data_IF_120158921799
#
_entry.id   IF_120158921799
#
_cell.length_a   1.000
_cell.length_b   1.000
_cell.length_c   1.000
_cell.angle_alpha   90.00
_cell.angle_beta   90.00
_cell.angle_gamma   90.00
#
_symmetry.space_group_name_H-M   'P 1'
#
loop_
_entity.id
_entity.type
_entity.pdbx_description
1 polymer ?
#
# COMPACT_ATOMS: atom_id res chain seq x y z
N UNK A 1 -18.27 3.06 -8.61
CA UNK A 1 -19.50 2.96 -9.52
C UNK A 1 -20.97 3.16 -9.18
N UNK A 2 -21.72 4.18 -9.61
CA UNK A 2 -23.12 4.01 -9.02
C UNK A 2 -23.91 2.79 -10.16
N UNK A 3 -25.26 2.51 -9.78
CA UNK A 3 -25.93 1.97 -10.95
C UNK A 3 -26.86 2.98 -12.09
N UNK A 4 -26.53 4.20 -11.46
CA UNK A 4 -27.44 5.27 -12.79
C UNK A 4 -26.30 5.94 -13.93
N UNK A 5 -24.84 6.18 -12.68
CA UNK A 5 -23.67 6.09 -13.63
C UNK A 5 -23.81 4.59 -14.61
N UNK A 6 -23.69 3.58 -14.19
CA UNK A 6 -23.48 2.35 -15.38
C UNK A 6 -24.86 2.40 -16.89
N UNK A 7 -26.05 2.88 -16.01
CA UNK A 7 -27.24 2.80 -16.94
C UNK A 7 -26.23 3.99 -18.20
N UNK A 8 -26.26 4.95 -17.52
CA UNK A 8 -25.51 5.89 -18.61
C UNK A 8 -25.10 5.06 -19.69
N UNK A 9 -23.66 4.70 -18.78
CA UNK A 9 -22.65 4.25 -19.92
C UNK A 9 -23.44 3.08 -21.04
N UNK A 10 -24.42 1.97 -20.93
CA UNK A 10 -25.11 1.67 -21.11
C UNK A 10 -25.76 2.02 -22.75
N UNK A 11 -26.63 3.48 -21.80
CA UNK A 11 -27.28 3.81 -22.93
C UNK A 11 -26.44 4.26 -23.85
N UNK A 12 -25.18 5.07 -23.60
CA UNK A 12 -24.14 5.67 -24.84
C UNK A 12 -23.92 4.30 -25.75
N UNK A 13 -24.25 3.24 -25.31
CA UNK A 13 -23.40 2.08 -26.41
C UNK A 13 -22.30 2.06 -26.26
N UNK A 14 -21.73 0.85 -27.54
CA UNK A 14 -20.65 0.60 -27.59
C UNK A 14 -19.53 1.77 -28.27
N UNK A 15 -18.38 2.24 -27.74
CA UNK A 15 -17.91 3.12 -28.18
C UNK A 15 -15.99 2.30 -28.14
N UNK A 16 -15.09 3.12 -28.33
CA UNK A 16 -13.84 2.69 -28.52
C UNK A 16 -13.07 1.87 -27.09
N UNK A 17 -14.26 3.25 -25.77
CA UNK A 17 -13.59 2.79 -24.25
C UNK A 17 -14.70 1.99 -23.78
N UNK A 18 -15.85 1.36 -24.92
CA UNK A 18 -17.11 0.57 -23.76
C UNK A 18 -17.32 -0.54 -25.08
N UNK A 19 -17.44 -1.67 -23.90
CA UNK A 19 -17.65 -2.73 -24.37
C UNK A 19 -18.50 -3.53 -24.07
N UNK A 20 -19.65 -4.49 -24.57
CA UNK A 20 -20.89 -5.30 -24.25
C UNK A 20 -20.67 -6.41 -24.04
N UNK A 21 -21.21 -6.92 -23.47
CA UNK A 21 -21.11 -8.69 -23.49
C UNK A 21 -22.18 -9.67 -23.06
N UNK A 22 -22.48 -10.39 -23.72
CA UNK A 22 -24.51 -10.63 -23.53
C UNK A 22 -23.56 -11.46 -21.99
N UNK A 23 -22.57 -12.55 -22.18
CA UNK A 23 -22.05 -13.78 -21.18
C UNK A 23 -23.11 -14.25 -19.76
N UNK A 24 -24.26 -14.37 -20.22
CA UNK A 24 -25.66 -14.76 -19.71
C UNK A 24 -25.10 -15.83 -18.62
N UNK A 25 -23.99 -16.97 -18.99
CA UNK A 25 -24.04 -18.61 -18.27
C UNK A 25 -22.69 -18.46 -17.73
N UNK A 26 -21.55 -18.32 -19.18
CA UNK A 26 -20.50 -18.19 -18.98
C UNK A 26 -19.46 -17.43 -19.66
N UNK A 27 -18.53 -17.25 -19.56
CA UNK A 27 -17.69 -16.26 -19.99
C UNK A 27 -16.89 -16.22 -21.12
N UNK A 28 -17.39 -15.47 -22.86
CA UNK A 28 -16.82 -16.01 -23.54
C UNK A 28 -15.03 -15.56 -23.61
N UNK A 29 -14.27 -15.98 -24.78
CA UNK A 29 -12.83 -15.77 -24.79
C UNK A 29 -12.52 -14.74 -25.11
N UNK A 30 -13.42 -13.81 -26.03
CA UNK A 30 -13.23 -12.25 -26.56
C UNK A 30 -13.38 -11.64 -24.97
N UNK A 31 -13.95 -11.83 -24.09
CA UNK A 31 -13.70 -10.61 -23.15
C UNK A 31 -12.53 -10.29 -22.63
N UNK A 32 -11.56 -11.96 -22.26
CA UNK A 32 -10.18 -11.44 -22.07
C UNK A 32 -9.71 -10.67 -23.66
N UNK A 33 -10.03 -10.63 -24.83
CA UNK A 33 -9.67 -9.67 -25.27
C UNK A 33 -9.80 -8.95 -25.63
N UNK A 34 -10.73 -8.24 -24.79
CA UNK A 34 -11.28 -6.68 -24.41
C UNK A 34 -10.39 -5.96 -23.61
N UNK A 35 -10.40 -6.96 -22.40
CA UNK A 35 -9.23 -6.78 -20.86
C UNK A 35 -8.03 -6.75 -21.56
N UNK A 36 -7.42 -7.02 -22.40
CA UNK A 36 -6.48 -7.13 -22.92
C UNK A 36 -6.33 -6.16 -23.99
N UNK A 37 -6.93 -5.42 -24.92
CA UNK A 37 -6.66 -4.34 -25.77
C UNK A 37 -6.89 -3.18 -25.06
N UNK A 38 -7.79 -2.95 -24.00
CA UNK A 38 -8.34 -1.49 -23.27
C UNK A 38 -6.78 -1.50 -22.37
N UNK A 39 -6.35 -2.70 -22.21
CA UNK A 39 -5.08 -2.27 -20.64
C UNK A 39 -4.03 -1.85 -21.67
N UNK A 40 -4.06 -2.66 -22.96
CA UNK A 40 -3.08 -1.70 -23.77
C UNK A 40 -3.26 -0.78 -24.73
N UNK A 41 -4.20 0.02 -24.19
CA UNK A 41 -4.84 1.03 -25.31
C UNK A 41 -4.88 2.17 -23.83
N UNK A 42 -6.23 3.01 -23.47
CA UNK A 42 -6.37 4.16 -22.69
C UNK A 42 -7.53 3.51 -21.42
N UNK A 43 -7.37 1.86 -21.77
CA UNK A 43 -8.56 1.20 -20.51
C UNK A 43 -9.68 1.28 -21.17
N UNK A 44 -10.68 0.80 -20.47
CA UNK A 44 -12.29 1.11 -20.57
C UNK A 44 -12.90 -0.03 -19.85
N UNK A 45 -14.63 -0.36 -20.38
CA UNK A 45 -15.46 -0.62 -19.24
C UNK A 45 -15.61 -1.52 -20.31
N UNK A 46 -16.08 -2.51 -19.39
CA UNK A 46 -16.58 -4.00 -19.75
C UNK A 46 -18.13 -4.06 -18.92
N UNK A 47 -18.71 -4.70 -20.01
CA UNK A 47 -20.02 -4.70 -19.02
C UNK A 47 -20.68 -6.02 -19.47
N UNK A 48 -21.39 -6.54 -18.57
CA UNK A 48 -21.72 -8.70 -18.72
C UNK A 48 -23.17 -8.48 -18.53
N UNK A 49 -24.06 -9.08 -19.37
CA UNK A 49 -25.38 -9.17 -19.11
C UNK A 49 -25.86 -8.19 -19.79
N UNK A 50 -25.09 -7.15 -21.24
CA UNK A 50 -26.09 -6.27 -21.83
C UNK A 50 -25.48 -7.11 -23.68
N UNK A 51 -26.62 -7.01 -24.54
CA UNK A 51 -26.63 -7.12 -26.14
C UNK A 51 -26.06 -5.81 -26.29
N UNK A 52 -24.97 -6.32 -27.40
CA UNK A 52 -24.12 -5.45 -27.64
C UNK A 52 -24.70 -4.46 -28.65
N UNK A 53 -25.71 -4.94 -30.02
CA UNK A 53 -26.15 -4.09 -31.06
C UNK A 53 -27.88 -3.83 -30.73
N UNK A 54 -28.59 -3.96 -29.58
CA UNK A 54 -29.69 -3.89 -29.25
C UNK A 54 -29.51 -2.53 -27.77
N UNK A 55 -28.47 -2.76 -27.38
CA UNK A 55 -28.20 -2.31 -25.93
C UNK A 55 -29.41 -3.19 -24.48
N UNK A 56 -29.90 -4.52 -25.60
CA UNK A 56 -30.83 -5.21 -24.76
C UNK A 56 -30.21 -5.21 -23.43
N UNK A 57 -30.58 -4.96 -22.35
CA UNK A 57 -30.14 -5.28 -20.70
C UNK A 57 -30.88 -6.94 -20.63
N UNK A 58 -30.54 -8.10 -20.50
CA UNK A 58 -30.55 -9.20 -20.56
C UNK A 58 -30.39 -9.71 -19.26
N UNK A 59 -29.42 -9.56 -18.77
CA UNK A 59 -28.82 -10.23 -17.25
C UNK A 59 -27.45 -11.22 -17.04
N UNK A 60 -26.80 -11.34 -16.48
CA UNK A 60 -26.34 -12.84 -15.50
C UNK A 60 -27.03 -13.09 -14.81
N UNK A 61 -26.98 -14.74 -15.62
CA UNK A 61 -27.68 -15.75 -14.26
C UNK A 61 -27.35 -15.57 -13.41
N UNK A 62 -28.38 -15.66 -11.81
CA UNK A 62 -27.65 -15.19 -10.55
C UNK A 62 -26.90 -16.11 -10.31
N UNK A 63 -27.55 -17.52 -10.60
CA UNK A 63 -27.08 -18.61 -9.69
C UNK A 63 -25.12 -18.98 -10.67
N UNK A 64 -24.86 -18.20 -11.42
CA UNK A 64 -23.29 -18.36 -12.50
C UNK A 64 -22.52 -17.04 -11.91
N UNK A 65 -23.36 -15.88 -11.43
CA UNK A 65 -22.36 -14.58 -11.34
C UNK A 65 -21.02 -15.68 -10.78
N UNK A 66 -21.18 -15.97 -9.30
CA UNK A 66 -19.73 -16.26 -8.37
C UNK A 66 -18.73 -17.25 -9.23
N UNK A 67 -19.15 -17.82 -10.00
CA UNK A 67 -18.55 -18.70 -11.10
C UNK A 67 -17.59 -18.01 -11.83
N UNK A 68 -18.53 -17.11 -13.01
CA UNK A 68 -18.10 -15.87 -13.74
C UNK A 68 -17.05 -15.33 -13.25
N UNK A 69 -17.25 -14.69 -11.92
CA UNK A 69 -16.54 -13.42 -10.95
C UNK A 69 -14.86 -14.40 -10.93
N UNK A 70 -15.41 -15.87 -10.34
CA UNK A 70 -14.16 -16.47 -10.10
C UNK A 70 -13.12 -16.75 -11.27
N UNK A 71 -13.95 -17.46 -12.37
CA UNK A 71 -13.13 -17.76 -13.67
C UNK A 71 -12.51 -16.56 -14.62
N UNK A 72 -12.78 -15.20 -14.14
CA UNK A 72 -12.56 -14.07 -14.99
C UNK A 72 -11.34 -13.62 -14.07
N UNK A 73 -11.56 -13.53 -12.43
CA UNK A 73 -10.04 -13.33 -11.70
C UNK A 73 -9.34 -14.13 -11.58
N UNK A 74 -9.30 -15.46 -11.68
CA UNK A 74 -8.39 -16.81 -11.96
C UNK A 74 -7.55 -16.29 -13.09
N UNK A 75 -8.49 -16.29 -14.49
CA UNK A 75 -7.81 -16.79 -15.59
C UNK A 75 -7.17 -14.81 -16.04
N UNK A 76 -7.69 -13.80 -15.33
CA UNK A 76 -6.83 -12.59 -16.01
C UNK A 76 -5.53 -12.48 -14.76
N UNK A 77 -5.59 -13.37 -13.48
CA UNK A 77 -4.25 -13.29 -12.54
C UNK A 77 -3.23 -14.82 -13.28
N UNK A 78 -3.63 -15.27 -14.36
CA UNK A 78 -2.68 -16.49 -14.72
C UNK A 78 -1.45 -15.92 -15.57
N UNK A 79 -0.73 -16.02 -15.27
CA UNK A 79 0.25 -15.40 -16.48
C UNK A 79 1.01 -16.35 -17.59
N UNK A 80 0.43 -17.62 -17.77
CA UNK A 80 0.41 -18.20 -18.92
C UNK A 80 -1.15 -18.36 -19.75
N UNK A 81 -1.88 -17.35 -19.55
CA UNK A 81 -2.82 -16.79 -20.10
C UNK A 81 -3.15 -14.97 -20.48
N UNK A 82 -2.85 -14.36 -19.61
CA UNK A 82 -2.35 -13.54 -19.73
C UNK A 82 -0.63 -12.95 -18.91
N UNK A 83 -0.25 -12.13 -19.82
CA UNK A 83 1.39 -11.71 -19.54
C UNK A 83 1.60 -10.69 -20.04
N UNK A 84 1.98 -9.56 -18.87
CA UNK A 84 1.82 -9.86 -17.39
C UNK A 84 0.49 -9.97 -17.15
N UNK A 85 0.20 -10.69 -15.84
CA UNK A 85 -1.12 -10.93 -15.19
C UNK A 85 -1.69 -9.82 -15.00
N UNK A 86 -2.96 -9.54 -14.40
CA UNK A 86 -3.84 -8.34 -13.78
C UNK A 86 -4.70 -8.79 -12.83
N UNK A 87 -4.88 -7.68 -11.92
CA UNK A 87 -5.72 -7.79 -10.98
C UNK A 87 -6.82 -7.04 -11.05
N UNK A 88 -8.23 -7.54 -11.58
CA UNK A 88 -9.03 -6.85 -11.09
C UNK A 88 -10.21 -7.27 -10.46
N UNK A 89 -11.19 -6.11 -10.10
CA UNK A 89 -12.64 -6.40 -8.98
C UNK A 89 -13.53 -6.23 -9.69
N UNK A 90 -14.54 -6.90 -10.61
CA UNK A 90 -15.33 -6.48 -10.83
C UNK A 90 -16.64 -6.36 -10.26
N UNK A 91 -17.27 -5.36 -10.29
CA UNK A 91 -18.59 -5.14 -9.48
C UNK A 91 -19.72 -5.17 -9.58
N UNK A 92 -20.73 -5.94 -8.99
CA UNK A 92 -22.26 -6.74 -9.30
C UNK A 92 -22.98 -5.46 -9.28
N UNK A 93 -24.26 -5.10 -10.44
CA UNK A 93 -25.30 -4.56 -9.97
C UNK A 93 -26.77 -5.14 -10.58
N UNK A 94 -27.39 -4.79 -9.80
CA UNK A 94 -28.76 -5.19 -10.16
C UNK A 94 -29.64 -3.84 -10.51
N UNK A 95 -30.17 -3.62 -11.82
CA UNK A 95 -30.71 -2.83 -12.48
C UNK A 95 -32.02 -3.33 -13.21
N UNK A 96 -33.42 -2.78 -13.13
CA UNK A 96 -34.85 -3.36 -13.40
C UNK A 96 -34.83 -4.60 -13.11
N UNK A 97 -34.00 -5.35 -12.12
CA UNK A 97 -34.37 -6.70 -11.78
C UNK A 97 -33.44 -8.05 -12.34
N UNK A 98 -32.29 -7.22 -13.76
CA UNK A 98 -31.48 -8.11 -13.95
C UNK A 98 -30.13 -7.61 -13.36
N UNK A 99 -29.48 -8.82 -13.44
CA UNK A 99 -27.71 -8.79 -12.49
C UNK A 99 -26.72 -8.22 -13.36
N UNK A 100 -26.21 -7.05 -13.27
CA UNK A 100 -25.04 -7.43 -14.60
C UNK A 100 -23.77 -7.30 -13.98
N UNK A 101 -22.36 -7.44 -14.44
CA UNK A 101 -21.17 -7.51 -13.75
C UNK A 101 -20.43 -6.56 -14.80
N UNK A 102 -19.86 -5.66 -13.98
CA UNK A 102 -19.27 -4.36 -14.64
C UNK A 102 -17.51 -4.88 -14.30
N UNK A 103 -16.85 -4.26 -15.28
CA UNK A 103 -15.18 -4.43 -15.18
C UNK A 103 -14.70 -2.96 -15.60
N UNK A 104 -14.06 -2.50 -14.85
CA UNK A 104 -13.31 -1.58 -15.16
C UNK A 104 -11.94 -1.55 -15.43
N UNK A 105 -11.51 -1.89 -16.66
CA UNK A 105 -9.90 -2.21 -17.15
C UNK A 105 -9.22 -0.70 -17.34
N UNK A 106 -8.18 -0.27 -16.51
CA UNK A 106 -7.17 0.52 -16.54
C UNK A 106 -6.70 0.64 -18.02
N UNK A 107 -5.85 1.99 -18.14
CA UNK A 107 -4.36 1.26 -19.50
C UNK A 107 -3.07 0.71 -18.34
N UNK A 108 -2.50 0.14 -18.93
CA UNK A 108 -1.63 -0.07 -18.41
C UNK A 108 -0.12 0.52 -18.77
N UNK A 109 0.88 0.19 -18.26
CA UNK A 109 2.05 0.83 -18.17
C UNK A 109 2.80 -0.49 -19.04
N UNK A 110 2.69 -1.20 -19.06
CA UNK A 110 3.36 -2.47 -19.91
C UNK A 110 2.32 -3.30 -20.92
N UNK A 111 3.03 -3.45 -21.99
CA UNK A 111 2.35 -4.28 -22.94
C UNK A 111 1.84 -5.68 -22.20
N UNK A 112 0.83 -5.97 -22.68
CA UNK A 112 0.07 -7.20 -22.05
C UNK A 112 -0.32 -8.13 -23.93
N UNK A 113 -0.02 -9.12 -23.49
CA UNK A 113 0.07 -10.20 -24.26
C UNK A 113 -1.40 -11.70 -23.48
N UNK A 114 -2.28 -11.78 -24.59
CA UNK A 114 -3.20 -12.78 -24.12
C UNK A 114 -2.85 -13.87 -24.63
N UNK A 115 -2.52 -15.24 -24.11
CA UNK A 115 -1.99 -16.45 -24.88
C UNK A 115 -0.35 -16.17 -25.62
N UNK A 116 0.15 -15.11 -25.83
CA UNK A 116 1.05 -14.70 -26.67
C UNK A 116 0.80 -13.80 -27.42
N UNK A 117 -0.38 -13.49 -27.92
CA UNK A 117 -0.80 -12.17 -28.86
C UNK A 117 -0.67 -10.67 -28.41
N UNK A 118 -0.81 -9.97 -28.76
CA UNK A 118 -0.96 -8.27 -28.47
C UNK A 118 -2.20 -8.32 -29.34
N UNK A 119 -3.11 -7.79 -28.13
CA UNK A 119 -4.22 -6.90 -28.91
C UNK A 119 -4.49 -5.63 -28.27
N UNK A 120 -5.08 -4.57 -29.53
CA UNK A 120 -5.21 -3.39 -29.57
C UNK A 120 -6.81 -2.90 -29.63
N UNK A 121 -7.08 -1.91 -29.16
CA UNK A 121 -8.60 -1.48 -29.40
C UNK A 121 -8.58 -0.51 -30.70
N UNK A 122 -9.72 -0.63 -31.60
CA UNK A 122 -10.29 0.16 -32.88
C UNK A 122 -11.27 0.53 -32.56
N UNK A 123 -11.59 1.05 -33.80
CA UNK A 123 -13.25 1.80 -32.99
C UNK A 123 -14.47 0.34 -34.16
N UNK A 124 -13.74 -0.51 -34.70
CA UNK A 124 -14.39 -1.52 -34.60
C UNK A 124 -14.55 -2.85 -34.02
N UNK A 125 -13.48 -2.86 -32.78
CA UNK A 125 -13.40 -3.75 -31.89
C UNK A 125 -11.98 -4.24 -31.63
N UNK A 126 -11.65 -5.74 -30.83
CA UNK A 126 -10.62 -6.01 -30.86
C UNK A 126 -9.24 -6.61 -31.94
N UNK A 127 -8.17 -5.77 -31.77
CA UNK A 127 -7.54 -6.43 -33.24
C UNK A 127 -5.91 -6.88 -32.47
N UNK A 128 -5.72 -8.28 -33.16
CA UNK A 128 -4.55 -8.73 -32.81
C UNK A 128 -3.49 -8.23 -33.88
N UNK A 129 -2.59 -7.47 -32.97
CA UNK A 129 -1.61 -6.62 -33.47
C UNK A 129 -0.36 -7.38 -33.94
N UNK A 130 -0.29 -8.94 -33.46
CA UNK A 130 0.91 -9.74 -32.65
C UNK A 130 2.20 -9.51 -34.22
N UNK A 131 1.55 -10.10 -34.95
CA UNK A 131 2.51 -9.76 -36.41
C UNK A 131 2.70 -8.38 -37.11
N UNK A 132 1.82 -7.48 -36.90
CA UNK A 132 1.80 -6.27 -37.57
C UNK A 132 3.68 -5.35 -36.61
N UNK A 133 4.58 -5.12 -37.21
CA UNK A 133 5.95 -5.01 -36.82
C UNK A 133 5.75 -3.36 -36.10
N UNK A 134 5.35 -2.69 -36.85
CA UNK A 134 4.86 -1.37 -36.95
C UNK A 134 4.28 -1.01 -35.82
N UNK A 135 2.61 -1.39 -35.64
CA UNK A 135 1.72 -1.12 -34.64
C UNK A 135 2.22 -1.81 -33.08
N UNK A 136 3.07 -3.44 -33.29
CA UNK A 136 3.85 -3.58 -32.04
C UNK A 136 4.46 -2.86 -31.51
N UNK A 137 5.70 -1.49 -32.67
CA UNK A 137 6.28 -0.76 -32.05
C UNK A 137 6.09 0.58 -32.09
N UNK A 138 4.66 1.01 -32.25
CA UNK A 138 4.00 2.19 -32.12
C UNK A 138 3.22 1.99 -30.41
N UNK A 139 2.92 0.66 -30.39
CA UNK A 139 2.36 0.77 -28.96
C UNK A 139 3.56 0.58 -27.96
N UNK A 140 4.37 0.14 -27.80
CA UNK A 140 5.76 0.11 -26.98
C UNK A 140 6.06 1.20 -26.72
N UNK A 141 6.72 2.02 -28.06
CA UNK A 141 6.90 3.72 -27.81
C UNK A 141 5.45 4.36 -27.03
N UNK A 142 4.51 4.45 -27.76
CA UNK A 142 3.82 4.79 -26.27
C UNK A 142 3.30 4.24 -25.28
N UNK A 143 3.59 3.02 -24.61
CA UNK A 143 4.14 2.80 -23.22
C UNK A 143 4.95 2.93 -22.76
N UNK A 144 6.20 3.88 -23.08
CA UNK A 144 7.49 4.11 -23.33
C UNK A 144 7.21 5.52 -22.52
N UNK A 145 6.19 6.21 -23.39
CA UNK A 145 5.46 7.65 -23.22
C UNK A 145 4.39 7.60 -21.55
N UNK A 146 3.88 6.39 -21.26
CA UNK A 146 3.00 6.57 -20.42
C UNK A 146 3.48 6.57 -18.70
N UNK A 147 4.65 6.29 -19.20
CA UNK A 147 5.69 6.69 -17.49
C UNK A 147 5.85 8.27 -17.45
N UNK A 148 4.83 8.91 -16.73
CA UNK A 148 4.86 10.40 -16.77
C UNK A 148 6.85 10.33 -16.11
N UNK A 149 7.32 10.08 -15.81
CA UNK A 149 8.56 10.53 -14.65
C UNK A 149 9.42 10.01 -15.49
N UNK A 150 9.64 9.60 -17.00
CA UNK A 150 10.07 9.39 -18.05
C UNK A 150 10.23 10.32 -18.87
N UNK A 151 9.51 11.67 -18.59
CA UNK A 151 9.53 12.66 -19.62
C UNK A 151 10.79 13.63 -19.32
N UNK A 152 11.25 13.86 -20.35
CA UNK A 152 12.67 14.56 -20.95
C UNK A 152 12.77 15.85 -20.96
N UNK A 153 13.57 16.72 -20.15
CA UNK A 153 14.10 17.99 -19.99
C UNK A 153 15.51 18.60 -20.96
N UNK A 154 15.22 18.65 -22.34
CA UNK A 154 16.52 19.02 -22.83
C UNK A 154 16.88 20.25 -22.55
N UNK A 155 16.57 20.97 -21.93
CA UNK A 155 17.13 22.30 -21.63
C UNK A 155 17.64 22.20 -20.24
N UNK A 156 17.22 20.90 -19.06
CA UNK A 156 18.08 20.89 -17.97
C UNK A 156 19.40 19.78 -18.02
N UNK A 157 20.36 20.60 -17.47
CA UNK A 157 21.74 19.52 -17.60
C UNK A 157 21.98 19.24 -15.89
N UNK A 158 23.41 18.96 -15.81
CA UNK A 158 23.47 17.91 -14.38
C UNK A 158 23.38 19.68 -13.35
N UNK A 159 23.49 20.82 -13.23
CA UNK A 159 23.47 22.08 -12.79
C UNK A 159 22.53 21.80 -12.28
N UNK A 160 21.07 21.64 -12.67
CA UNK A 160 19.79 21.52 -11.57
C UNK A 160 19.45 20.32 -10.80
N UNK A 161 20.28 19.23 -10.96
CA UNK A 161 20.51 18.56 -9.95
C UNK A 161 21.55 18.85 -8.70
N UNK A 162 21.52 17.95 -7.73
CA UNK A 162 22.12 18.70 -6.65
C UNK A 162 22.92 16.76 -6.49
N UNK A 163 24.16 17.29 -6.55
CA UNK A 163 25.27 16.30 -7.26
C UNK A 163 25.53 15.36 -5.96
N UNK A 164 25.50 16.50 -4.54
CA UNK A 164 26.03 15.51 -3.40
C UNK A 164 24.94 14.72 -2.82
N UNK A 165 23.88 14.91 -3.65
CA UNK A 165 22.82 13.59 -3.18
C UNK A 165 22.81 12.63 -4.26
N UNK A 166 23.39 12.60 -5.11
CA UNK A 166 23.97 11.73 -5.94
C UNK A 166 25.05 10.80 -5.78
N UNK A 167 25.84 11.51 -5.04
CA UNK A 167 27.71 11.30 -4.48
C UNK A 167 27.02 10.05 -3.03
N UNK A 168 25.82 10.54 -2.24
CA UNK A 168 25.74 10.19 -0.92
C UNK A 168 24.54 8.95 -1.90
N UNK A 169 24.00 8.86 -3.15
CA UNK A 169 22.97 7.70 -3.27
C UNK A 169 24.54 6.37 -3.67
N UNK A 170 25.11 6.98 -4.78
CA UNK A 170 26.66 6.16 -4.49
C UNK A 170 26.85 5.41 -3.89
N UNK A 171 27.22 6.24 -2.96
CA UNK A 171 27.92 5.55 -1.75
C UNK A 171 27.03 4.43 -1.14
N UNK A 172 25.74 4.64 -1.03
CA UNK A 172 24.50 4.12 -0.30
C UNK A 172 24.69 2.74 -0.94
N UNK A 173 24.70 2.50 -2.23
CA UNK A 173 24.80 1.59 -3.44
C UNK A 173 26.20 0.78 -3.11
N UNK A 174 27.20 1.20 -3.07
CA UNK A 174 28.83 0.77 -2.87
C UNK A 174 28.97 0.33 -1.37
N UNK A 175 28.50 0.76 -0.17
CA UNK A 175 28.10 0.04 0.69
C UNK A 175 27.51 -1.11 1.28
N UNK A 176 26.88 -1.72 0.04
CA UNK A 176 25.38 -3.06 0.62
C UNK A 176 26.16 -3.74 -1.20
N UNK A 177 26.37 -4.05 -1.66
CA UNK A 177 27.01 -4.71 -2.71
C UNK A 177 28.98 -4.50 -3.02
N UNK A 178 29.69 -5.68 -2.75
CA UNK A 178 30.96 -5.52 -3.35
C UNK A 178 30.74 -5.63 -4.19
N UNK A 179 32.00 -4.68 -5.35
CA UNK A 179 32.15 -4.31 -6.56
C UNK A 179 30.83 -3.85 -7.49
N UNK A 180 30.30 -3.12 -6.92
CA UNK A 180 28.82 -2.52 -7.11
C UNK A 180 29.56 -1.50 -8.72
N UNK A 181 28.61 -1.85 -9.70
CA UNK A 181 28.86 -1.10 -10.97
C UNK A 181 29.02 0.30 -10.75
N UNK A 182 28.61 1.05 -10.13
CA UNK A 182 28.61 2.65 -10.20
C UNK A 182 30.32 2.72 -9.56
N UNK A 183 30.73 1.86 -8.93
CA UNK A 183 31.86 2.11 -8.14
C UNK A 183 33.06 2.90 -9.14
N UNK A 184 32.83 2.60 -10.55
CA UNK A 184 33.99 3.35 -11.50
C UNK A 184 33.10 4.07 -12.19
N UNK A 185 32.27 4.40 -11.95
CA UNK A 185 31.01 5.61 -12.72
C UNK A 185 31.02 6.84 -12.18
N UNK A 186 30.76 7.91 -13.38
CA UNK A 186 30.99 9.28 -13.16
C UNK A 186 29.12 9.19 -12.51
N UNK A 187 28.73 11.19 -12.03
CA UNK A 187 27.74 11.19 -12.20
C UNK A 187 26.66 10.99 -12.81
N UNK A 188 27.14 11.31 -14.34
CA UNK A 188 26.25 10.94 -15.67
C UNK A 188 26.33 9.90 -15.99
N UNK A 189 27.14 9.14 -16.22
CA UNK A 189 27.29 7.54 -16.06
C UNK A 189 26.09 6.93 -15.53
N UNK A 190 25.99 6.98 -13.82
CA UNK A 190 24.93 6.74 -13.08
C UNK A 190 23.81 6.87 -13.45
N UNK A 191 23.40 8.84 -13.71
CA UNK A 191 21.87 8.72 -14.32
C UNK A 191 21.54 8.02 -15.48
N UNK A 192 23.17 7.97 -16.56
CA UNK A 192 22.07 7.13 -18.49
C UNK A 192 22.02 5.41 -18.03
N UNK A 193 23.23 4.76 -16.75
CA UNK A 193 22.48 3.64 -16.56
C UNK A 193 21.46 3.25 -15.82
N UNK A 194 20.71 4.26 -15.65
CA UNK A 194 19.37 4.09 -14.64
C UNK A 194 18.25 4.36 -15.28
N UNK A 195 18.87 4.86 -16.30
CA UNK A 195 17.66 5.45 -17.18
C UNK A 195 17.00 6.75 -17.10
N UNK A 196 17.64 7.53 -16.59
CA UNK A 196 17.48 9.21 -16.21
C UNK A 196 18.07 9.98 -16.73
N UNK A 197 18.85 9.88 -18.14
CA UNK A 197 19.18 10.75 -18.96
C UNK A 197 18.86 9.46 -20.11
N UNK A 198 17.60 10.34 -20.86
CA UNK A 198 17.05 10.05 -22.23
C UNK A 198 16.85 10.59 -23.36
N UNK A 199 16.90 10.20 -24.48
CA UNK A 199 16.30 11.09 -25.93
C UNK A 199 14.92 11.05 -25.59
N UNK A 200 14.77 12.71 -26.25
CA UNK A 200 13.07 12.97 -26.37
C UNK A 200 12.46 12.95 -28.01
N UNK A 201 11.69 11.74 -27.68
CA UNK A 201 11.76 10.93 -29.25
C UNK A 201 11.02 12.30 -30.40
N UNK A 202 10.54 13.44 -29.48
CA UNK A 202 9.94 14.58 -30.41
C UNK A 202 10.65 15.08 -30.97
N UNK A 203 12.06 15.36 -29.94
CA UNK A 203 12.79 16.63 -30.44
C UNK A 203 14.20 16.48 -30.99
N UNK A 204 14.23 14.60 -30.46
CA UNK A 204 16.01 13.97 -30.50
C UNK A 204 16.71 14.28 -29.80
N UNK A 205 16.17 15.32 -28.58
CA UNK A 205 17.64 16.07 -27.58
C UNK A 205 17.70 14.76 -26.71
N UNK A 206 18.78 14.97 -26.11
CA UNK A 206 19.00 14.27 -25.18
C UNK A 206 18.90 15.30 -23.77
N UNK A 207 18.39 14.85 -22.79
CA UNK A 207 17.96 15.45 -21.81
C UNK A 207 17.88 14.45 -20.16
N UNK A 208 17.98 15.03 -18.94
CA UNK A 208 17.52 14.46 -17.85
C UNK A 208 15.82 14.65 -17.79
N UNK A 209 15.58 13.07 -17.24
CA UNK A 209 13.75 12.96 -17.17
C UNK A 209 13.51 13.55 -15.81
N UNK A 210 12.01 13.47 -15.39
CA UNK A 210 11.27 14.34 -14.55
C UNK A 210 11.92 13.05 -13.12
N UNK A 211 12.36 11.89 -13.42
CA UNK A 211 12.66 10.87 -12.44
C UNK A 211 13.71 11.25 -12.26
N UNK A 212 14.85 11.40 -12.59
CA UNK A 212 16.40 12.38 -12.84
C UNK A 212 16.00 13.43 -11.65
N UNK A 213 15.13 14.20 -11.85
CA UNK A 213 15.02 15.51 -10.88
C UNK A 213 13.94 15.08 -9.89
N UNK A 214 13.38 14.30 -10.14
CA UNK A 214 12.59 14.07 -8.29
C UNK A 214 13.42 13.03 -7.53
N UNK A 215 14.57 12.66 -8.30
CA UNK A 215 15.42 11.75 -7.35
C UNK A 215 16.49 12.60 -6.83
N UNK A 216 17.24 13.57 -7.65
CA UNK A 216 18.16 14.45 -7.24
C UNK A 216 18.00 15.96 -7.61
N UNK A 217 16.85 16.17 -7.96
CA UNK A 217 16.86 17.58 -8.02
C UNK A 217 17.27 18.51 -6.88
N UNK A 218 17.55 19.91 -7.23
CA UNK A 218 17.37 20.95 -6.12
C UNK A 218 15.84 21.53 -5.92
N UNK A 219 15.38 21.46 -5.05
CA UNK A 219 13.99 21.85 -4.39
C UNK A 219 13.49 22.90 -5.24
N UNK A 220 13.99 23.72 -5.88
CA UNK A 220 14.13 25.46 -6.65
C UNK A 220 13.56 24.24 -8.07
N UNK A 221 14.24 23.91 -8.30
CA UNK A 221 13.98 22.76 -9.81
C UNK A 221 12.95 21.59 -10.02
N UNK A 222 12.56 21.19 -8.93
CA UNK A 222 11.63 20.19 -8.32
C UNK A 222 10.54 21.22 -8.60
N UNK A 223 10.36 22.45 -7.70
CA UNK A 223 8.96 23.23 -7.63
C UNK A 223 8.75 23.39 -9.29
N UNK A 224 9.80 23.82 -10.11
CA UNK A 224 9.29 24.90 -11.44
C UNK A 224 9.17 23.79 -12.32
N UNK A 225 8.94 22.47 -12.39
CA UNK A 225 8.87 21.42 -13.09
C UNK A 225 7.80 20.56 -12.64
N UNK A 226 6.91 20.54 -11.35
CA UNK A 226 6.15 20.08 -10.78
C UNK A 226 5.78 20.70 -9.43
N UNK A 227 4.79 21.97 -9.36
CA UNK A 227 4.82 22.67 -8.52
C UNK A 227 3.87 22.18 -7.59
N UNK A 228 3.25 21.52 -7.61
CA UNK A 228 2.03 20.28 -6.63
C UNK A 228 2.81 19.16 -6.02
N UNK A 229 3.75 18.86 -6.19
CA UNK A 229 4.99 18.36 -5.84
C UNK A 229 5.28 18.31 -4.47
N UNK A 230 4.56 17.24 -2.94
CA UNK A 230 4.38 17.82 -1.88
C UNK A 230 4.23 16.19 -0.89
N UNK A 231 4.99 15.70 0.05
CA UNK A 231 4.39 15.13 0.72
C UNK A 231 4.44 15.30 2.28
N UNK A 232 3.09 15.20 2.54
CA UNK A 232 2.78 15.68 4.14
C UNK A 232 2.57 14.04 5.28
N UNK A 233 3.62 14.31 6.18
CA UNK A 233 4.05 13.43 7.47
C UNK A 233 2.85 14.23 9.13
N UNK A 234 2.22 13.81 9.11
CA UNK A 234 1.24 13.87 9.73
C UNK A 234 0.91 12.95 11.58
N UNK A 235 1.14 13.75 12.42
CA UNK A 235 1.20 13.29 13.84
C UNK A 235 -0.38 13.76 14.57
N UNK A 236 -1.15 12.87 14.75
CA UNK A 236 -2.89 13.27 14.62
C UNK A 236 -3.08 11.93 16.09
N UNK A 237 -2.28 12.46 17.36
CA UNK A 237 -3.42 11.43 18.51
C UNK A 237 -4.12 12.23 19.75
N UNK A 238 -3.41 13.02 20.05
CA UNK A 238 -4.61 14.06 21.02
C UNK A 238 -5.02 15.47 20.04
N UNK A 239 -4.85 15.66 19.32
CA UNK A 239 -5.94 17.08 18.32
C UNK A 239 -6.67 16.20 17.10
N UNK A 240 -7.03 15.19 17.41
CA UNK A 240 -7.90 14.77 16.02
C UNK A 240 -8.27 15.98 15.22
N UNK A 241 -8.90 17.04 15.30
CA UNK A 241 -9.26 18.07 13.84
C UNK A 241 -8.35 18.58 13.28
N UNK A 242 -6.62 18.59 13.94
CA UNK A 242 -6.16 19.00 13.04
C UNK A 242 -4.73 18.20 13.16
N UNK A 243 -3.98 18.37 14.29
CA UNK A 243 -2.76 17.44 14.31
C UNK A 243 -2.05 17.69 15.10
N UNK A 244 -1.01 17.23 16.02
CA UNK A 244 0.07 17.25 17.10
C UNK A 244 1.36 17.82 16.47
N UNK A 245 2.09 17.40 15.15
CA UNK A 245 2.89 17.34 14.52
C UNK A 245 2.58 17.16 12.94
N UNK A 246 3.10 17.99 12.37
CA UNK A 246 3.54 18.02 11.05
C UNK A 246 4.46 18.33 10.12
N UNK A 247 4.87 17.98 9.16
CA UNK A 247 6.08 17.93 8.02
C UNK A 247 5.28 17.88 6.77
N UNK A 248 6.18 19.02 6.26
CA UNK A 248 5.77 19.02 4.90
C UNK A 248 6.99 18.91 4.20
N UNK A 249 6.53 18.29 3.29
CA UNK A 249 8.27 17.94 2.42
C UNK A 249 8.14 18.31 1.28
N UNK A 250 8.94 18.59 0.15
CA UNK A 250 9.32 19.22 -1.34
C UNK A 250 10.56 19.26 -1.95
N UNK A 251 11.59 18.33 -1.32
CA UNK A 251 12.59 18.08 -1.02
C UNK A 251 12.77 16.84 -2.58
N UNK A 252 13.75 16.49 -3.30
CA UNK A 252 14.34 15.16 -3.48
C UNK A 252 13.99 13.75 -2.87
N UNK A 253 13.36 12.68 -3.50
CA UNK A 253 13.21 11.77 -3.38
C UNK A 253 14.19 10.85 -1.92
N UNK A 254 15.35 11.21 -2.30
CA UNK A 254 16.43 10.42 -1.22
C UNK A 254 16.06 11.26 -0.07
N UNK A 255 16.19 12.16 -0.26
CA UNK A 255 16.15 13.35 1.22
C UNK A 255 14.47 13.29 1.87
N UNK A 256 13.79 12.83 0.94
CA UNK A 256 12.10 13.02 1.51
C UNK A 256 11.99 11.47 2.27
N UNK A 257 12.40 10.41 1.37
CA UNK A 257 12.66 9.47 2.17
C UNK A 257 13.24 9.19 3.30
N UNK A 258 14.68 9.84 4.02
CA UNK A 258 14.80 10.02 4.86
C UNK A 258 14.33 10.86 6.35
N UNK A 259 13.72 12.05 5.77
CA UNK A 259 12.75 13.03 6.47
C UNK A 259 11.55 12.25 7.04
N UNK A 260 11.17 11.90 6.18
CA UNK A 260 9.65 10.64 6.88
C UNK A 260 10.09 9.32 7.38
N UNK A 261 10.96 8.94 7.28
CA UNK A 261 11.52 7.69 8.35
C UNK A 261 11.81 8.41 9.67
N UNK A 262 12.72 9.36 9.84
CA UNK A 262 12.81 9.86 10.69
C UNK A 262 11.82 10.91 11.52
N UNK A 263 10.65 11.29 10.52
CA UNK A 263 9.13 11.31 11.54
C UNK A 263 8.40 10.52 11.91
N UNK A 264 8.59 9.49 11.31
CA UNK A 264 8.35 8.04 11.79
C UNK A 264 8.74 7.62 13.08
N UNK A 265 10.18 7.57 13.56
CA UNK A 265 11.14 7.00 14.15
C UNK A 265 11.03 7.97 15.54
N UNK A 266 10.12 9.71 15.06
CA UNK A 266 10.14 10.62 16.17
C UNK A 266 9.11 10.26 17.30
N UNK A 267 7.79 9.13 16.50
CA UNK A 267 6.27 9.14 16.86
C UNK A 267 5.97 7.91 16.96
N UNK A 268 7.19 7.37 16.50
CA UNK A 268 6.43 5.25 17.18
C UNK A 268 7.37 4.88 17.74
N UNK A 269 7.14 3.82 18.79
CA UNK A 269 8.20 3.62 19.47
C UNK A 269 8.55 2.45 18.64
N UNK A 270 9.84 2.16 19.33
CA UNK A 270 10.94 1.17 18.48
C UNK A 270 10.99 -0.61 19.17
N UNK A 271 10.16 -1.34 18.55
CA UNK A 271 9.87 -2.69 19.48
C UNK A 271 11.09 -3.69 18.18
N UNK A 272 11.88 -4.44 19.17
CA UNK A 272 12.84 -5.36 18.74
C UNK A 272 12.27 -6.63 18.27
N UNK A 273 12.09 -7.05 17.57
CA UNK A 273 11.47 -8.69 17.68
C UNK A 273 12.64 -9.74 16.91
N UNK A 274 12.54 -10.80 17.39
CA UNK A 274 13.83 -12.01 16.16
C UNK A 274 13.34 -12.20 15.20
N UNK A 275 14.30 -12.09 14.18
CA UNK A 275 13.92 -12.12 12.89
C UNK A 275 14.89 -13.32 12.46
N UNK A 276 14.20 -14.81 12.60
CA UNK A 276 15.31 -15.53 12.57
C UNK A 276 16.28 -15.84 14.02
N UNK A 277 17.91 -15.46 13.76
CA UNK A 277 18.80 -15.26 14.37
C UNK A 277 18.98 -13.52 15.43
N UNK A 278 18.64 -13.11 14.24
CA UNK A 278 19.20 -11.49 14.30
C UNK A 278 17.82 -11.13 15.23
N UNK A 279 18.25 -10.12 15.96
CA UNK A 279 17.21 -8.96 16.36
C UNK A 279 17.17 -7.71 15.90
N UNK A 280 16.15 -7.20 15.12
CA UNK A 280 15.89 -6.19 14.29
C UNK A 280 14.70 -5.27 15.06
N UNK A 281 14.73 -4.12 14.19
CA UNK A 281 13.60 -3.42 14.43
C UNK A 281 12.43 -3.24 13.59
N UNK A 282 11.52 -3.89 14.51
CA UNK A 282 9.71 -3.68 13.36
C UNK A 282 9.46 -2.73 12.69
N UNK A 283 9.90 -1.70 14.21
CA UNK A 283 9.30 -0.47 13.37
C UNK A 283 10.08 0.02 12.24
N UNK A 284 11.48 0.20 11.82
CA UNK A 284 12.10 0.15 10.72
C UNK A 284 12.00 -0.89 9.09
N UNK A 285 11.69 -1.99 9.64
CA UNK A 285 11.57 -2.76 8.57
C UNK A 285 10.22 -2.06 8.21
N UNK A 286 9.21 -1.82 9.32
CA UNK A 286 7.55 -1.35 8.58
C UNK A 286 7.78 0.28 7.67
N UNK A 287 8.57 1.10 8.30
CA UNK A 287 8.45 2.09 7.79
C UNK A 287 9.69 2.24 6.40
N UNK A 288 10.61 1.46 6.58
CA UNK A 288 11.16 1.25 4.93
C UNK A 288 10.08 0.90 3.85
N UNK A 289 9.09 0.16 4.27
CA UNK A 289 8.37 -0.65 3.21
C UNK A 289 6.97 0.50 2.29
N UNK A 290 6.74 1.48 3.77
CA UNK A 290 5.44 1.55 3.49
C UNK A 290 6.10 3.17 2.84
N UNK A 291 7.53 3.31 3.69
CA UNK A 291 8.05 5.29 3.22
C UNK A 291 8.48 4.76 1.48
N UNK A 292 8.76 3.65 1.44
CA UNK A 292 9.49 3.50 -0.08
C UNK A 292 8.25 3.11 -1.23
N UNK A 293 6.81 2.37 -0.78
CA UNK A 293 6.08 2.45 -1.71
C UNK A 293 5.17 3.76 -1.69
N UNK A 294 4.97 5.25 -0.85
CA UNK A 294 4.79 6.16 -1.12
C UNK A 294 5.08 6.73 -2.19
N UNK A 295 6.97 7.04 -2.14
CA UNK A 295 7.51 7.83 -3.23
C UNK A 295 7.72 6.89 -4.46
N UNK A 296 7.88 5.75 -4.48
CA UNK A 296 8.36 4.91 -5.67
C UNK A 296 7.13 4.59 -6.50
N UNK A 297 5.85 4.14 -5.97
CA UNK A 297 4.82 3.79 -6.46
C UNK A 297 3.63 5.18 -6.70
N UNK A 298 3.82 6.40 -7.05
CA UNK A 298 2.98 7.33 -6.88
C UNK A 298 2.75 7.60 -8.44
N UNK A 299 1.56 8.12 -8.28
CA UNK A 299 1.14 9.14 -9.60
C UNK A 299 1.65 10.72 -9.66
N UNK A 300 2.79 10.48 -10.27
CA UNK A 300 3.48 12.20 -9.61
C UNK A 300 2.56 13.14 -10.80
N UNK A 301 1.63 12.60 -11.96
CA UNK A 301 1.07 13.76 -12.95
C UNK A 301 -0.15 14.00 -12.52
N UNK A 302 -0.15 13.54 -11.49
CA UNK A 302 -1.76 14.18 -10.24
C UNK A 302 -1.43 14.92 -9.20
N UNK A 303 -1.82 15.95 -9.12
CA UNK A 303 -1.61 17.30 -7.83
C UNK A 303 -2.37 16.37 -6.33
N UNK A 304 -2.83 15.03 -6.16
CA UNK A 304 -3.20 14.46 -5.09
C UNK A 304 -1.82 14.61 -4.25
N UNK A 305 -1.87 15.18 -3.01
CA UNK A 305 -0.90 15.10 -1.98
C UNK A 305 -0.27 14.00 -1.16
N UNK A 306 0.69 13.52 -1.33
CA UNK A 306 1.12 12.38 -1.27
C UNK A 306 0.94 12.36 0.92
N UNK A 307 0.43 11.35 1.37
CA UNK A 307 0.30 11.25 2.84
C UNK A 307 0.72 10.51 3.45
N UNK A 308 1.86 10.32 4.72
CA UNK A 308 2.21 9.68 5.74
C UNK A 308 1.54 10.35 6.75
N UNK A 309 0.76 9.57 7.75
CA UNK A 309 -0.22 9.71 8.91
C UNK A 309 -0.35 8.57 9.80
N UNK A 310 0.19 9.05 10.82
CA UNK A 310 0.13 8.26 12.41
C UNK A 310 -1.16 8.94 13.26
N UNK A 311 -1.74 7.89 13.88
CA UNK A 311 -3.16 7.95 14.69
C UNK A 311 -2.70 7.09 15.12
N UNK A 312 -3.63 7.42 16.31
CA UNK A 312 -3.47 6.74 17.78
C UNK A 312 -3.89 4.79 17.77
N UNK A 313 -4.42 4.24 16.83
CA UNK A 313 -4.57 3.20 16.29
C UNK A 313 -4.12 2.61 15.20
N UNK A 314 -3.61 3.37 14.56
CA UNK A 314 -3.39 3.34 13.03
C UNK A 314 -2.25 3.79 12.32
N UNK A 315 -1.14 3.53 11.74
CA UNK A 315 -0.22 4.44 10.65
C UNK A 315 -1.10 4.02 9.31
N UNK A 316 -1.31 5.00 8.44
CA UNK A 316 -1.57 4.63 7.22
C UNK A 316 -0.96 5.82 6.05
N UNK A 317 -0.63 5.32 5.23
CA UNK A 317 -0.22 5.81 4.03
C UNK A 317 -1.42 6.55 2.59
N UNK A 318 -1.31 7.44 1.90
CA UNK A 318 -1.75 7.85 0.65
C UNK A 318 -1.33 8.31 -0.29
N UNK A 319 -1.32 7.57 -1.47
CA UNK A 319 -0.76 8.24 -2.60
C UNK A 319 -1.53 8.38 -4.28
N UNK A 320 -1.61 9.00 -4.64
CA UNK A 320 -2.12 8.99 -6.01
C UNK A 320 -1.79 7.90 -6.90
N UNK A 321 -2.64 7.14 -7.36
CA UNK A 321 -2.04 5.81 -8.12
C UNK A 321 -3.05 5.84 -9.84
N UNK A 322 -2.18 4.75 -10.40
CA UNK A 322 -2.82 4.87 -11.55
C UNK A 322 -3.05 3.03 -11.16
N UNK A 323 -4.41 2.55 -10.95
CA UNK A 323 -4.61 1.48 -10.32
C UNK A 323 -4.60 0.71 -11.81
N UNK A 324 -4.68 -1.08 -11.56
CA UNK A 324 -4.31 -1.90 -12.10
C UNK A 324 -5.70 -3.03 -12.11
N UNK A 325 -6.42 -2.77 -10.76
CA UNK A 325 -7.44 -2.83 -9.90
C UNK A 325 -8.19 -2.34 -9.10
N UNK A 326 -9.16 -2.62 -8.67
CA UNK A 326 -9.85 -2.08 -7.67
C UNK A 326 -10.43 -2.90 -6.21
N UNK A 327 -10.24 -2.30 -4.98
CA UNK A 327 -10.33 -3.00 -3.66
C UNK A 327 -9.25 -3.30 -2.89
N UNK A 328 -9.35 -4.43 -2.20
CA UNK A 328 -8.13 -4.78 -0.84
C UNK A 328 -7.01 -5.81 -2.27
N UNK A 329 -6.35 -5.57 -1.99
CA UNK A 329 -4.87 -6.51 -2.36
C UNK A 329 -4.93 -7.44 -1.74
N UNK A 330 -5.05 -8.68 -1.84
CA UNK A 330 -4.50 -10.11 -1.18
C UNK A 330 -3.52 -10.54 -1.68
N UNK A 331 -2.66 -10.75 -0.87
CA UNK A 331 -0.19 -10.84 -0.73
C UNK A 331 -0.71 -12.32 -1.72
N UNK A 332 -1.55 -13.35 -1.48
CA UNK A 332 -1.57 -14.12 -2.68
C UNK A 332 -1.92 -14.36 -3.59
N UNK A 333 -2.38 -13.05 -4.09
CA UNK A 333 -3.25 -12.75 -5.96
C UNK A 333 -2.48 -11.43 -6.44
N UNK A 334 -1.34 -10.70 -5.65
CA UNK A 334 -0.92 -10.01 -6.03
C UNK A 334 0.33 -10.59 -6.95
N UNK A 335 0.45 -9.99 -8.16
CA UNK A 335 1.86 -9.85 -8.66
C UNK A 335 2.84 -8.35 -9.16
N UNK A 336 3.40 -8.25 -7.94
CA UNK A 336 3.84 -6.40 -8.00
C UNK A 336 4.68 -6.27 -8.82
N UNK A 337 4.41 -4.49 -10.12
CA UNK A 337 5.03 -3.93 -10.69
C UNK A 337 4.95 -2.82 -10.33
N UNK A 338 6.93 -2.25 -11.13
CA UNK A 338 6.93 -0.87 -10.62
C UNK A 338 6.14 -0.03 -11.40
N UNK A 339 5.60 0.89 -10.48
CA UNK A 339 4.72 1.90 -11.34
C UNK A 339 5.81 3.25 -11.87
N UNK A 340 6.98 3.24 -11.14
CA UNK A 340 8.00 4.51 -11.52
C UNK A 340 9.29 3.52 -11.91
N UNK A 341 9.25 2.96 -12.89
CA UNK A 341 10.74 2.01 -13.18
C UNK A 341 12.12 2.18 -12.75
N UNK A 342 12.27 3.92 -13.24
CA UNK A 342 13.90 4.95 -13.16
C UNK A 342 14.11 4.65 -11.61
N UNK A 343 12.78 5.50 -10.49
CA UNK A 343 12.88 5.74 -9.53
C UNK A 343 12.86 4.35 -8.86
N UNK A 344 11.93 3.30 -8.82
CA UNK A 344 12.51 1.87 -8.09
C UNK A 344 13.77 0.96 -8.23
N UNK A 345 14.47 1.39 -9.64
CA UNK A 345 15.88 0.84 -9.46
C UNK A 345 16.94 1.37 -9.05
N UNK A 346 16.77 3.18 -8.99
CA UNK A 346 17.34 3.24 -8.04
C UNK A 346 17.15 3.05 -6.61
N UNK A 347 16.19 3.26 -6.06
CA UNK A 347 15.92 2.72 -4.57
C UNK A 347 16.56 1.41 -4.65
N UNK A 348 16.35 0.62 -4.96
CA UNK A 348 16.30 -0.69 -5.20
C UNK A 348 18.13 -0.89 -4.88
N UNK A 349 18.89 0.12 -5.45
CA UNK A 349 20.24 -0.37 -5.70
C UNK A 349 21.02 0.56 -4.25
N UNK A 350 20.30 1.72 -4.22
CA UNK A 350 21.23 2.28 -2.63
C UNK A 350 19.79 1.65 -1.47
N UNK A 351 18.98 0.96 -1.52
CA UNK A 351 18.44 0.16 -0.44
C UNK A 351 17.61 0.15 0.45
N UNK A 352 16.71 1.78 -0.27
CA UNK A 352 15.33 1.63 -0.09
C UNK A 352 14.36 0.57 -0.17
N UNK A 353 14.18 -0.22 -1.11
CA UNK A 353 13.32 -0.82 -2.06
C UNK A 353 13.95 -2.30 -1.65
N UNK A 354 13.46 -3.50 -1.83
CA UNK A 354 13.95 -4.85 -1.83
C UNK A 354 13.57 -5.22 -3.48
N UNK A 355 13.90 -6.24 -3.76
CA UNK A 355 13.75 -6.72 -5.01
C UNK A 355 12.33 -6.79 -5.14
N UNK A 356 11.53 -6.81 -6.50
CA UNK A 356 9.99 -6.83 -6.43
C UNK A 356 9.47 -7.62 -5.80
N UNK A 357 8.19 -7.77 -5.22
CA UNK A 357 7.05 -8.63 -4.86
C UNK A 357 7.51 -8.89 -3.12
N UNK A 358 8.81 -8.35 -2.44
CA UNK A 358 8.35 -8.03 -0.96
C UNK A 358 7.67 -7.74 -0.28
N UNK A 359 8.07 -6.27 -0.26
CA UNK A 359 7.39 -5.39 0.69
C UNK A 359 6.22 -5.40 0.99
N UNK A 360 5.09 -5.75 0.40
CA UNK A 360 3.67 -6.39 1.42
C UNK A 360 3.92 -7.09 2.04
N UNK A 361 4.91 -8.65 1.67
CA UNK A 361 4.83 -9.47 2.41
C UNK A 361 5.74 -9.46 3.67
N UNK A 362 6.67 -8.34 3.74
CA UNK A 362 7.48 -7.96 4.65
C UNK A 362 6.46 -7.03 5.74
N UNK A 363 5.86 -6.00 4.84
CA UNK A 363 5.02 -5.32 5.81
C UNK A 363 3.90 -5.98 6.65
N UNK A 364 3.56 -7.42 5.60
CA UNK A 364 2.30 -7.83 6.60
C UNK A 364 3.40 -8.65 7.51
N UNK A 365 4.57 -9.46 7.77
CA UNK A 365 5.35 -10.04 8.53
C UNK A 365 5.71 -9.16 9.83
N UNK A 366 5.62 -7.88 9.74
CA UNK A 366 6.38 -7.11 10.70
C UNK A 366 5.43 -6.29 11.39
N UNK A 367 4.45 -6.21 10.42
CA UNK A 367 3.17 -5.62 11.02
C UNK A 367 2.46 -6.23 12.20
N UNK A 368 2.50 -7.89 12.06
CA UNK A 368 1.92 -8.76 13.03
C UNK A 368 3.19 -8.81 14.07
N UNK A 369 4.59 -8.84 14.08
CA UNK A 369 5.27 -8.81 15.28
C UNK A 369 5.26 -7.26 15.68
N UNK A 370 5.01 -6.04 15.16
CA UNK A 370 4.45 -4.88 16.11
C UNK A 370 3.83 -4.82 16.34
N UNK A 371 2.56 -4.71 16.24
CA UNK A 371 1.15 -4.78 16.43
C UNK A 371 0.35 -5.78 17.02
N UNK A 372 0.63 -6.65 16.67
CA UNK A 372 -0.66 -8.20 16.34
C UNK A 372 -1.32 -8.18 15.02
N UNK A 373 -1.40 -7.29 14.72
CA UNK A 373 -2.23 -6.77 13.54
C UNK A 373 -1.89 -7.08 11.94
N UNK A 374 -3.12 -6.90 11.25
CA UNK A 374 -2.79 -7.31 9.74
C UNK A 374 -2.92 -6.29 8.96
N UNK A 375 -1.75 -5.78 8.15
CA UNK A 375 -2.15 -4.50 7.36
C UNK A 375 -3.15 -4.98 6.32
N UNK A 376 -3.61 -3.49 5.64
CA UNK A 376 -4.66 -3.83 4.57
C UNK A 376 -3.98 -2.66 3.44
N UNK A 377 -3.82 -2.98 2.22
CA UNK A 377 -3.72 -2.64 1.42
C UNK A 377 -5.13 -2.47 0.36
N UNK A 378 -4.98 -0.76 -0.52
CA UNK A 378 -5.94 -0.74 -0.90
C UNK A 378 -6.15 -0.33 -2.20
N UNK A 379 -6.53 -0.86 -3.27
CA UNK A 379 -5.98 -0.16 -4.98
C UNK A 379 -7.27 0.27 -5.23
N UNK A 380 -6.88 1.76 -5.69
CA UNK A 380 -7.86 2.43 -6.45
C UNK A 380 -7.02 3.70 -6.72
N UNK A 381 -8.03 4.82 -7.65
CA UNK A 381 -7.10 5.97 -7.78
C UNK A 381 -6.43 6.97 -6.38
N UNK A 382 -6.58 6.53 -5.53
CA UNK A 382 -5.61 6.47 -4.40
C UNK A 382 -5.38 5.10 -3.89
N UNK A 383 -3.78 4.76 -3.72
CA UNK A 383 -3.73 3.98 -3.17
C UNK A 383 -3.28 4.13 -1.69
N UNK A 384 -3.87 3.07 -0.99
CA UNK A 384 -3.29 3.01 0.66
C UNK A 384 -3.09 1.66 0.97
N UNK A 385 -2.55 2.56 1.92
CA UNK A 385 -1.43 0.91 3.26
C UNK A 385 -1.95 1.58 4.61
N UNK A 386 -2.83 0.71 5.20
CA UNK A 386 -3.32 0.77 6.74
C UNK A 386 -2.26 -0.13 7.39
N UNK A 387 -1.83 0.22 8.66
CA UNK A 387 -1.29 -0.45 9.09
C UNK A 387 -1.62 -0.63 10.81
N UNK A 388 -2.51 -1.77 11.43
CA UNK A 388 -3.54 -0.73 12.68
C UNK A 388 -2.53 -1.41 13.57
N UNK A 389 -2.54 -0.57 14.68
CA UNK A 389 -1.46 -0.39 15.42
C UNK A 389 -2.55 -0.54 16.98
N UNK A 390 -1.57 -0.86 17.93
CA UNK A 390 -2.28 -0.96 19.58
C UNK A 390 -2.23 0.32 19.91
N UNK A 391 -3.92 0.42 20.64
CA UNK A 391 -3.62 2.25 20.93
C UNK A 391 -2.09 2.61 21.51
N UNK A 392 -1.44 3.81 20.92
CA UNK A 392 -0.35 4.49 21.38
C UNK A 392 -0.66 4.94 22.74
N UNK A 393 -1.66 5.08 23.09
CA UNK A 393 -2.24 4.98 25.01
C UNK A 393 -1.85 3.76 25.47
N UNK A 394 -1.54 2.86 25.12
CA UNK A 394 -1.43 1.17 25.93
C UNK A 394 0.30 1.19 26.10
N UNK A 395 1.04 2.12 24.84
CA UNK A 395 2.58 2.10 25.20
C UNK A 395 3.45 3.04 25.87
N UNK A 396 3.15 3.80 26.57
CA UNK A 396 3.43 4.70 27.48
C UNK A 396 3.58 4.35 28.59
N UNK A 397 5.14 3.19 28.64
CA UNK A 397 5.87 3.25 30.15
C UNK A 397 6.05 4.21 30.92
N UNK A 398 5.09 4.70 31.76
CA UNK A 398 5.08 6.12 32.51
C UNK A 398 3.71 5.75 33.89
N UNK A 399 3.86 6.75 34.80
CA UNK A 399 3.40 6.06 35.77
C UNK A 399 1.56 6.66 35.28
N UNK A 400 1.57 6.89 34.39
CA UNK A 400 -0.26 6.99 33.53
C UNK A 400 -1.21 5.79 33.08
N UNK A 401 -0.08 4.57 32.99
CA UNK A 401 -0.48 3.73 32.18
C UNK A 401 -1.25 2.69 33.86
N UNK A 402 -0.67 2.89 34.86
CA UNK A 402 -1.23 2.08 35.38
C UNK A 402 -3.06 2.71 35.65
N UNK A 403 -3.40 3.93 36.23
CA UNK A 403 -5.04 4.11 35.51
C UNK A 403 -5.64 3.73 34.20
N UNK A 404 -4.91 3.58 33.10
CA UNK A 404 -5.97 2.83 31.91
C UNK A 404 -6.25 1.39 32.07
N UNK A 405 -4.72 0.74 32.74
CA UNK A 405 -4.99 -0.81 32.75
C UNK A 405 -6.03 -0.94 33.80
N UNK A 406 -6.41 -0.05 34.64
CA UNK A 406 -7.34 -0.32 35.62
C UNK A 406 -8.66 0.31 35.37
N UNK A 407 -8.59 1.19 33.88
CA UNK A 407 -10.02 1.30 33.68
C UNK A 407 -10.76 0.51 32.50
N UNK A 408 -9.47 -0.53 31.86
CA UNK A 408 -10.20 -1.59 30.96
C UNK A 408 -10.58 -2.86 31.96
N UNK A 409 -10.30 -2.64 33.08
CA UNK A 409 -10.61 -3.61 33.97
C UNK A 409 -11.80 -3.68 35.37
N UNK A 410 -12.26 -2.14 34.83
CA UNK A 410 -12.92 -1.55 36.02
C UNK A 410 -15.07 -1.90 35.47
N UNK A 411 -14.89 -2.15 33.83
CA UNK A 411 -15.86 -2.57 33.57
C UNK A 411 -16.36 -3.85 34.27
N UNK A 412 -15.55 -4.74 34.67
CA UNK A 412 -16.18 -6.18 35.32
C UNK A 412 -16.18 -5.62 36.58
N UNK A 413 -15.54 -5.38 37.42
CA UNK A 413 -15.10 -5.71 38.95
C UNK A 413 -15.40 -4.16 39.82
N UNK A 414 -16.02 -4.29 41.01
CA UNK A 414 -16.12 -3.72 41.93
C UNK A 414 -14.78 -2.48 42.61
N UNK A 415 -15.80 -1.36 43.08
CA UNK A 415 -14.68 -0.79 43.50
C UNK A 415 -13.64 -1.42 45.23
N UNK A 416 -13.80 -2.20 45.48
CA UNK A 416 -13.44 -2.67 46.49
C UNK A 416 -12.20 -4.13 45.95
N UNK A 417 -13.10 -4.42 44.93
CA UNK A 417 -11.66 -5.52 43.71
C UNK A 417 -10.59 -4.80 43.57
N UNK A 418 -11.14 -3.00 42.78
CA UNK A 418 -9.94 -2.47 42.37
C UNK A 418 -8.90 -1.91 43.35
N UNK A 419 -9.43 -1.60 44.73
CA UNK A 419 -8.03 -1.34 45.89
C UNK A 419 -6.98 -2.47 45.92
N UNK A 420 -7.48 -4.13 45.94
CA UNK A 420 -6.95 -5.37 45.74
C UNK A 420 -5.61 -5.25 44.45
N UNK A 421 -6.58 -5.13 43.63
CA UNK A 421 -5.95 -5.50 41.83
C UNK A 421 -4.79 -3.76 42.16
N UNK A 422 -5.18 -2.77 42.41
CA UNK A 422 -3.97 -1.48 42.73
C UNK A 422 -3.10 -2.05 43.52
N UNK A 423 -3.24 -2.24 44.80
CA UNK A 423 -1.89 -3.27 45.25
C UNK A 423 -0.83 -4.50 44.90
N UNK A 424 -1.73 -5.39 43.96
CA UNK A 424 -1.06 -6.61 43.46
C UNK A 424 -0.64 -5.72 42.26
N UNK A 425 -0.95 -4.83 41.16
CA UNK A 425 0.42 -3.69 40.56
C UNK A 425 1.59 -3.27 41.36
N UNK A 426 1.48 -3.14 42.20
CA UNK A 426 2.58 -1.92 42.97
C UNK A 426 3.30 -3.60 43.25
N UNK A 427 3.25 -4.76 44.17
CA UNK A 427 3.66 -6.13 44.58
C UNK A 427 2.97 -7.55 43.87
N UNK A 428 3.50 -7.76 43.19
CA UNK A 428 2.37 -9.05 42.62
C UNK A 428 2.52 -10.49 43.89
N UNK A 429 3.83 -10.21 44.85
CA UNK A 429 4.22 -10.87 45.81
C UNK A 429 3.21 -10.75 47.03
N UNK A 430 2.64 -9.74 47.49
CA UNK A 430 1.49 -9.66 48.63
C UNK A 430 0.76 -10.51 48.75
N UNK A 431 0.65 -11.42 50.20
CA UNK A 431 0.51 -12.33 50.58
C UNK A 431 -1.15 -11.68 51.14
N UNK A 432 -2.03 -12.73 51.61
CA UNK A 432 -3.58 -12.31 52.01
C UNK A 432 -3.69 -11.61 53.15
N UNK A 433 -2.37 -12.19 53.78
CA UNK A 433 -2.43 -11.50 55.43
C UNK A 433 -1.80 -9.21 54.83
N UNK A 434 -1.29 -9.81 54.18
CA UNK A 434 -0.78 -8.36 53.65
C UNK A 434 -1.65 -7.33 53.25
N UNK A 435 -2.61 -7.92 52.43
CA UNK A 435 -3.61 -7.23 51.67
C UNK A 435 -4.17 -7.25 52.78
N UNK A 436 -4.96 -7.83 53.36
CA UNK A 436 -6.01 -7.64 54.61
C UNK A 436 -5.42 -6.51 55.35
N UNK A 437 -4.12 -6.10 55.75
CA UNK A 437 -3.46 -5.21 56.64
C UNK A 437 -3.77 -3.59 55.81
N UNK A 438 -3.25 -3.52 54.67
CA UNK A 438 -2.86 -3.02 53.80
C UNK A 438 -4.37 -1.95 53.81
N UNK A 439 -5.01 -3.00 53.21
CA UNK A 439 -6.62 -2.52 53.19
C UNK A 439 -7.72 -2.48 54.55
N UNK A 440 -6.87 -2.36 55.62
CA UNK A 440 -8.11 -2.47 56.71
C UNK A 440 -8.94 -3.76 56.83
N UNK A 441 -8.83 -4.76 56.23
CA UNK A 441 -10.33 -5.50 55.89
C UNK A 441 -9.73 -6.84 56.75
N UNK A 442 -10.99 -7.85 56.99
CA UNK A 442 -10.75 -9.24 57.20
C UNK A 442 -10.04 -9.71 55.71
N UNK A 443 -9.25 -10.78 56.73
CA UNK A 443 -8.58 -11.75 55.70
C UNK A 443 -9.83 -12.26 54.89
N UNK A 444 -10.62 -13.09 55.28
CA UNK A 444 -12.16 -13.63 55.00
C UNK A 444 -12.60 -12.71 53.80
N UNK A 445 -12.69 -10.92 53.76
CA UNK A 445 -13.09 -10.66 52.71
C UNK A 445 -11.79 -10.34 51.57
N UNK A 446 -10.69 -10.56 51.67
CA UNK A 446 -9.59 -10.97 51.17
C UNK A 446 -10.04 -12.13 49.94
N UNK A 447 -10.15 -12.85 50.92
CA UNK A 447 -10.20 -14.37 50.39
C UNK A 447 -11.33 -14.51 49.10
N UNK A 448 -12.20 -14.05 49.78
CA UNK A 448 -13.36 -14.09 48.74
C UNK A 448 -13.59 -13.27 47.33
N UNK A 449 -13.15 -11.63 47.50
CA UNK A 449 -12.60 -10.81 46.57
C UNK A 449 -11.96 -11.71 45.49
N UNK A 450 -10.56 -12.13 46.13
CA UNK A 450 -9.23 -12.75 45.73
C UNK A 450 -9.86 -14.07 44.50
N UNK A 451 -10.92 -14.39 45.30
CA UNK A 451 -11.36 -15.84 44.45
C UNK A 451 -12.57 -15.20 43.43
N UNK A 452 -13.21 -13.81 43.82
CA UNK A 452 -14.27 -13.30 42.69
C UNK A 452 -13.53 -12.49 41.48
N UNK A 453 -11.97 -12.55 41.21
CA UNK A 453 -11.50 -11.58 40.84
C UNK A 453 -10.64 -13.01 39.75
N UNK A 454 -10.42 -13.92 39.89
CA UNK A 454 -10.51 -15.38 39.57
C UNK A 454 -11.42 -15.86 38.99
N UNK A 455 -12.22 -16.04 39.66
CA UNK A 455 -13.67 -16.34 38.37
C UNK A 455 -13.52 -15.57 37.55
N UNK A 456 -13.34 -14.20 37.51
CA UNK A 456 -13.79 -13.33 36.43
C UNK A 456 -12.40 -13.17 35.45
N UNK A 457 -12.24 -14.48 36.01
CA UNK A 457 -10.68 -14.23 34.77
C UNK A 457 -9.46 -13.33 34.82
N UNK A 458 -9.44 -12.15 36.17
CA UNK A 458 -8.62 -11.20 36.12
C UNK A 458 -7.50 -11.14 36.64
N UNK A 459 -7.08 -12.30 37.68
CA UNK A 459 -5.71 -12.48 38.47
C UNK A 459 -6.00 -13.98 37.98
N UNK A 460 -4.15 -14.33 38.13
CA UNK A 460 -3.71 -15.86 38.27
C UNK A 460 -2.96 -15.98 39.39
N UNK A 461 -3.06 -17.17 40.18
CA UNK A 461 -1.78 -17.24 41.24
C UNK A 461 -0.99 -18.45 40.42
N UNK A 462 -0.07 -18.18 40.16
CA UNK A 462 1.18 -18.19 39.37
C UNK A 462 2.25 -19.16 40.71
N UNK A 463 2.18 -20.47 40.45
CA UNK A 463 3.30 -20.96 41.28
C UNK A 463 2.72 -21.70 42.77
N UNK A 464 3.20 -22.15 43.69
CA UNK A 464 2.52 -22.40 45.14
C UNK A 464 1.73 -21.40 46.07
N UNK A 465 0.84 -21.79 47.07
CA UNK A 465 0.41 -20.80 48.07
C UNK A 465 1.53 -20.32 48.66
N UNK A 466 2.35 -20.84 49.01
CA UNK A 466 3.74 -20.12 49.84
C UNK A 466 4.76 -19.56 49.06
N UNK A 467 4.69 -19.28 48.10
CA UNK A 467 6.24 -19.34 47.06
C UNK A 467 5.45 -18.46 45.60
N UNK A 468 4.36 -18.57 45.34
CA UNK A 468 3.51 -18.18 44.27
C UNK A 468 3.85 -16.44 44.56
N UNK A 469 3.36 -15.89 42.91
CA UNK A 469 2.71 -14.77 42.81
C UNK A 469 1.48 -14.45 42.37
N UNK A 470 0.50 -13.49 42.11
CA UNK A 470 -0.55 -12.91 41.48
C UNK A 470 -0.14 -12.36 40.10
N UNK A 471 -0.84 -12.88 38.92
CA UNK A 471 -0.69 -12.43 37.72
C UNK A 471 -1.92 -12.30 37.26
N UNK A 472 -1.69 -10.58 36.96
CA UNK A 472 -2.94 -10.22 36.21
C UNK A 472 -3.30 -10.39 34.80
N UNK A 473 -4.40 -10.55 34.31
CA UNK A 473 -4.54 -11.26 33.22
C UNK A 473 -5.12 -9.78 32.60
N UNK A 474 -4.84 -9.56 31.34
CA UNK A 474 -5.06 -8.22 30.23
C UNK A 474 -6.00 -8.42 29.75
#
# INVERSE_FOLDING_TARGET
MTADELKKIIQSGEKIDVEFKQSENDLTKDVYQSVCSFNNRNGGHIVLGVVDKTKEIRGVNFQKVDKILKDFTTSINNANKLNPPMYLTPEVFEIDGKILVYIWVPEGTQLRRLNGRIWDRTHEGDIDITDNAELVYKMYARKQSTYFVNKVYPRLGLEYLDLDVIRRAKQMALSRVDNHPWANMDEKEILGSTGLILTDPDTGKEGITLAAILLFGKDNTIMSVLPQYKTDAIYRVKNLDRYDDREVIITNLIDSYRRLVDFGKKHLNDTFVLDGDQSVSARDKILREIISNILAHRDYSNAYTAQFVIESNRIYTKNSNLPHGHGELKLNQFEPFPKNPPISKVFREIGYADELGSGMRNTNKYTKLYSGGTPIFLEDNIFQIVIPMESVADLQVGPDNVKKVTEKVTEKVTEKEQEILALLLENANYTMPQLAEKLKISRKTIAVRLKSLKEKNVIERVGSDRKGYWKINK
#
